data_IF_375288949452
#
_entry.id   IF_375288949452
#
_cell.length_a   1.000
_cell.length_b   1.000
_cell.length_c   1.000
_cell.angle_alpha   90.00
_cell.angle_beta   90.00
_cell.angle_gamma   90.00
#
_symmetry.space_group_name_H-M   'P 1'
#
loop_
_entity.id
_entity.type
_entity.pdbx_description
1 polymer ?
#
# COMPACT_ATOMS: atom_id res chain seq x y z
N UNK A 1 12.87 -1.03 18.51
CA UNK A 1 13.99 -0.31 18.83
C UNK A 1 14.91 -0.66 16.83
N UNK A 2 15.32 0.59 16.62
CA UNK A 2 15.86 0.93 15.31
C UNK A 2 16.94 0.81 14.97
N UNK A 3 18.06 0.53 15.83
CA UNK A 3 19.21 -0.26 15.86
C UNK A 3 19.22 -1.53 15.71
N UNK A 4 18.62 -2.31 16.38
CA UNK A 4 18.63 -4.05 16.27
C UNK A 4 17.91 -4.80 15.43
N UNK A 5 16.81 -3.86 14.63
CA UNK A 5 16.30 -3.97 13.45
C UNK A 5 17.41 -3.71 12.32
N UNK A 6 18.09 -2.84 12.53
CA UNK A 6 19.41 -2.57 11.30
C UNK A 6 19.94 -3.68 11.32
N UNK A 7 20.92 -3.99 12.38
CA UNK A 7 21.50 -4.81 13.26
C UNK A 7 21.25 -6.50 12.51
N UNK A 8 20.02 -6.39 12.36
CA UNK A 8 19.03 -8.36 12.17
C UNK A 8 19.04 -8.18 10.65
N UNK A 9 18.69 -6.73 10.15
CA UNK A 9 18.12 -7.01 8.54
C UNK A 9 19.37 -6.41 7.51
N UNK A 10 20.29 -5.67 8.41
CA UNK A 10 21.42 -5.15 7.08
C UNK A 10 22.44 -6.27 6.76
N UNK A 11 22.64 -7.39 7.52
CA UNK A 11 23.49 -8.44 6.79
C UNK A 11 22.94 -9.45 6.29
N UNK A 12 21.26 -9.92 6.19
CA UNK A 12 20.50 -9.88 5.16
C UNK A 12 20.57 -9.09 4.02
N UNK A 13 20.85 -8.28 3.81
CA UNK A 13 20.69 -7.27 2.83
C UNK A 13 21.99 -7.30 2.11
N UNK A 14 23.01 -7.21 2.65
CA UNK A 14 24.38 -8.14 2.18
C UNK A 14 24.67 -9.75 1.85
N UNK A 15 23.99 -9.99 2.77
CA UNK A 15 23.88 -11.31 1.48
C UNK A 15 23.46 -11.74 0.75
N UNK A 16 22.31 -11.03 0.36
CA UNK A 16 21.28 -11.38 -1.13
C UNK A 16 21.85 -10.58 -1.85
N UNK A 17 22.63 -9.67 -2.34
CA UNK A 17 23.63 -8.80 -3.22
C UNK A 17 24.69 -10.09 -3.19
N UNK A 18 25.52 -10.40 -2.42
CA UNK A 18 26.38 -11.44 -2.82
C UNK A 18 26.06 -12.59 -3.05
N UNK A 19 24.68 -13.53 -3.17
CA UNK A 19 24.80 -14.57 -3.63
C UNK A 19 24.01 -14.25 -5.16
N UNK A 20 23.28 -13.35 -4.94
CA UNK A 20 22.53 -13.13 -6.53
C UNK A 20 23.26 -12.77 -7.29
N UNK A 21 23.40 -13.08 -8.46
CA UNK A 21 24.32 -12.83 -9.68
C UNK A 21 24.05 -11.97 -10.76
N UNK A 22 23.01 -11.67 -10.49
CA UNK A 22 22.02 -10.72 -11.69
C UNK A 22 22.17 -9.31 -10.71
N UNK A 23 22.09 -8.72 -9.85
CA UNK A 23 22.67 -7.88 -8.49
C UNK A 23 21.19 -6.91 -9.02
N UNK A 24 20.06 -7.75 -8.92
CA UNK A 24 18.85 -7.24 -8.51
C UNK A 24 18.61 -6.51 -7.34
N UNK A 25 18.22 -5.87 -7.43
CA UNK A 25 17.51 -4.81 -6.04
C UNK A 25 17.37 -5.56 -5.06
N UNK A 26 17.36 -5.24 -3.89
CA UNK A 26 16.67 -5.89 -2.56
C UNK A 26 15.70 -4.94 -1.65
N UNK A 27 14.59 -5.13 -0.85
CA UNK A 27 14.16 -4.59 -0.10
C UNK A 27 13.79 -5.53 0.88
N UNK A 28 13.38 -4.71 1.98
CA UNK A 28 12.31 -5.49 2.97
C UNK A 28 10.82 -4.47 2.82
N UNK A 29 10.11 -4.40 3.68
CA UNK A 29 9.17 -3.96 3.74
C UNK A 29 8.71 -3.02 5.41
N UNK A 30 8.29 -2.15 5.16
CA UNK A 30 8.65 -1.43 6.54
C UNK A 30 7.06 -1.22 6.66
N UNK A 31 6.26 -1.30 7.57
CA UNK A 31 4.98 -1.07 8.42
C UNK A 31 5.19 -0.52 9.82
N UNK A 32 6.07 0.16 9.92
CA UNK A 32 6.02 0.90 11.09
C UNK A 32 5.81 2.49 11.00
N UNK A 33 4.58 2.74 11.23
CA UNK A 33 3.78 4.30 11.85
C UNK A 33 4.80 5.12 12.03
N UNK A 34 5.67 4.83 12.66
CA UNK A 34 6.43 6.15 12.89
C UNK A 34 7.57 5.69 12.26
N UNK A 35 7.74 6.22 10.63
CA UNK A 35 8.71 6.28 9.76
C UNK A 35 9.74 7.17 9.97
N UNK A 36 9.94 7.77 10.86
CA UNK A 36 10.79 8.78 11.04
C UNK A 36 12.14 7.74 11.68
N UNK A 37 11.72 6.98 12.41
CA UNK A 37 12.86 6.37 13.37
C UNK A 37 13.21 4.98 12.32
N UNK A 38 12.76 4.62 11.27
CA UNK A 38 12.85 3.37 10.22
C UNK A 38 14.36 3.73 9.95
N UNK A 39 15.38 3.10 9.99
CA UNK A 39 16.67 3.56 9.59
C UNK A 39 17.00 2.30 8.83
N UNK A 40 16.52 1.55 9.02
CA UNK A 40 16.61 -0.11 7.91
C UNK A 40 16.42 -0.01 6.68
N UNK A 41 14.86 0.65 6.45
CA UNK A 41 14.01 0.79 5.29
C UNK A 41 15.17 1.50 4.29
N UNK A 42 15.18 2.84 4.88
CA UNK A 42 16.62 3.73 4.20
C UNK A 42 18.01 3.17 3.54
N UNK A 43 18.25 1.88 4.09
CA UNK A 43 19.60 1.20 3.69
C UNK A 43 19.45 0.40 2.47
N UNK A 44 17.66 0.25 2.28
CA UNK A 44 18.05 -1.03 1.09
C UNK A 44 17.87 0.17 -0.19
N UNK A 45 17.67 -0.81 -1.67
CA UNK A 45 18.40 -0.40 -2.72
C UNK A 45 16.72 0.39 -2.94
N UNK A 46 15.37 -0.13 -2.67
CA UNK A 46 14.37 0.24 -3.10
C UNK A 46 13.37 0.65 -1.45
N UNK A 47 12.70 1.83 -1.62
CA UNK A 47 11.84 1.29 -0.18
C UNK A 47 10.54 1.26 -0.53
N UNK A 48 9.83 0.23 0.22
CA UNK A 48 9.06 -0.63 0.15
C UNK A 48 8.16 -0.28 1.40
N UNK A 49 6.95 0.24 1.21
CA UNK A 49 6.20 0.86 2.80
C UNK A 49 4.56 -0.24 2.39
N UNK A 50 4.21 -0.37 3.61
CA UNK A 50 2.78 -0.73 3.87
C UNK A 50 2.18 0.11 4.63
N UNK A 51 0.90 1.24 4.12
CA UNK A 51 0.26 2.03 4.37
C UNK A 51 -1.16 2.21 4.75
N UNK A 52 -2.14 2.30 5.17
CA UNK A 52 -3.42 2.07 5.38
C UNK A 52 -4.01 3.64 5.90
N UNK A 53 -3.59 4.63 5.76
CA UNK A 53 -4.13 6.05 6.10
C UNK A 53 -5.82 5.92 5.61
N UNK A 54 -6.87 6.28 6.19
CA UNK A 54 -8.13 6.15 5.67
C UNK A 54 -8.66 4.77 5.77
N UNK A 55 -7.85 3.95 6.43
CA UNK A 55 -8.51 2.79 6.68
C UNK A 55 -8.01 2.35 8.37
N UNK A 56 -6.59 2.18 8.81
CA UNK A 56 -6.57 2.05 10.27
C UNK A 56 -6.25 2.97 10.80
N UNK A 57 -5.46 4.11 10.25
CA UNK A 57 -5.25 5.40 10.21
C UNK A 57 -6.20 6.32 10.04
N UNK A 58 -6.82 7.54 10.66
CA UNK A 58 -7.90 8.21 9.97
C UNK A 58 -9.09 7.75 9.30
N UNK A 59 -9.59 6.43 9.94
CA UNK A 59 -10.48 5.82 9.44
C UNK A 59 -11.78 6.51 8.95
N UNK A 60 -12.14 6.53 7.60
CA UNK A 60 -13.08 7.26 7.00
C UNK A 60 -12.61 8.60 6.36
N UNK A 61 -11.95 9.19 7.02
CA UNK A 61 -11.43 10.65 6.87
C UNK A 61 -9.98 10.73 5.66
N UNK A 62 -10.54 10.41 4.64
CA UNK A 62 -9.48 10.38 3.17
C UNK A 62 -8.52 12.03 2.90
N UNK A 63 -9.41 13.00 3.23
CA UNK A 63 -9.25 14.16 3.26
C UNK A 63 -7.59 14.50 4.13
N UNK A 64 -7.70 14.21 5.35
CA UNK A 64 -6.54 13.80 6.46
C UNK A 64 -5.92 12.80 6.17
N UNK A 65 -6.37 11.85 5.67
CA UNK A 65 -5.44 10.56 5.22
C UNK A 65 -4.68 11.32 4.04
N UNK A 66 -5.05 11.86 3.20
CA UNK A 66 -4.14 12.14 1.90
C UNK A 66 -3.06 12.78 2.45
N UNK A 67 -3.72 14.29 3.23
CA UNK A 67 -2.44 15.17 3.64
C UNK A 67 -1.13 14.44 4.64
N UNK A 68 -1.75 13.37 5.67
CA UNK A 68 -0.57 12.60 6.33
C UNK A 68 -0.05 11.58 5.39
N UNK A 69 -0.71 11.21 4.71
CA UNK A 69 0.22 10.57 4.01
C UNK A 69 0.94 11.18 2.56
N UNK A 70 0.67 12.83 2.34
CA UNK A 70 1.53 13.09 1.80
C UNK A 70 2.94 14.00 2.35
N UNK A 71 2.79 13.97 3.32
CA UNK A 71 4.31 14.12 4.70
C UNK A 71 4.57 13.36 4.64
N UNK A 72 4.25 12.12 4.70
CA UNK A 72 5.21 10.60 4.88
C UNK A 72 6.09 10.87 3.54
N UNK A 73 5.21 11.18 2.46
CA UNK A 73 6.11 10.90 0.79
C UNK A 73 6.67 12.33 1.04
N UNK A 74 6.54 13.34 1.68
CA UNK A 74 7.39 14.65 1.56
C UNK A 74 8.85 13.95 1.78
N UNK A 75 8.91 13.11 3.28
CA UNK A 75 9.97 12.76 4.05
C UNK A 75 10.62 11.44 3.16
N UNK A 76 10.13 10.79 2.50
CA UNK A 76 11.04 9.21 1.73
C UNK A 76 11.49 10.22 1.01
N UNK A 77 10.82 11.36 0.12
CA UNK A 77 11.41 11.69 -0.95
C UNK A 77 12.76 12.15 -0.38
N UNK A 78 13.48 12.68 0.45
CA UNK A 78 14.12 12.90 1.15
C UNK A 78 15.23 12.21 1.46
N UNK A 79 15.19 10.51 1.69
CA UNK A 79 16.11 9.80 1.02
C UNK A 79 16.35 9.36 -0.40
N UNK A 80 16.19 10.20 -1.54
CA UNK A 80 16.19 10.02 -2.85
C UNK A 80 16.69 8.52 -3.81
N UNK A 81 15.66 7.52 -2.94
CA UNK A 81 15.49 6.43 -3.10
C UNK A 81 14.10 6.37 -4.29
N UNK A 82 13.87 5.02 -5.09
CA UNK A 82 12.49 4.94 -5.26
C UNK A 82 11.80 4.34 -4.19
N UNK A 83 10.23 4.66 -4.42
CA UNK A 83 9.36 4.07 -3.32
C UNK A 83 8.48 3.39 -4.13
N UNK A 84 7.98 1.96 -3.33
CA UNK A 84 6.55 1.11 -3.89
C UNK A 84 6.30 1.03 -2.95
N UNK A 85 4.42 1.44 -2.57
CA UNK A 85 3.80 1.38 -1.80
C UNK A 85 3.26 -0.12 -2.36
N UNK A 86 3.71 -0.97 -1.28
CA UNK A 86 3.61 -2.76 -1.13
C UNK A 86 1.89 -2.80 -0.46
N UNK A 87 1.49 -2.59 0.14
CA UNK A 87 0.57 -3.20 0.71
C UNK A 87 -0.57 -1.56 1.24
N UNK A 88 -1.45 -1.32 0.31
CA UNK A 88 -2.57 -0.42 0.30
C UNK A 88 -4.11 -0.51 0.85
N UNK A 89 -5.12 -0.70 1.17
CA UNK A 89 -6.33 -1.14 0.97
C UNK A 89 -7.51 -1.00 1.76
N UNK A 90 -8.72 -0.95 1.54
CA UNK A 90 -10.02 -1.04 2.82
C UNK A 90 -10.70 -2.10 2.02
N UNK A 91 -11.45 -2.43 3.68
CA UNK A 91 -12.14 -3.25 3.35
C UNK A 91 -13.34 -3.34 3.11
N UNK A 92 -14.50 -4.25 1.89
CA UNK A 92 -15.26 -3.49 1.20
C UNK A 92 -16.32 -4.98 1.02
N UNK A 93 -17.18 -4.94 1.36
CA UNK A 93 -18.56 -5.87 1.41
C UNK A 93 -18.84 -5.91 0.24
N UNK A 94 -18.67 -6.64 -0.97
CA UNK A 94 -19.04 -7.30 -2.02
C UNK A 94 -20.78 -6.98 -2.18
N UNK A 95 -20.80 -5.85 -3.40
CA UNK A 95 -22.89 -5.84 -3.31
C UNK A 95 -23.33 -4.68 -2.42
N UNK A 96 -22.66 -4.02 -1.23
CA UNK A 96 -22.68 -3.35 -0.30
C UNK A 96 -22.35 -1.89 -1.25
N UNK A 97 -23.36 -1.08 -1.16
CA UNK A 97 -23.36 0.46 -1.59
C UNK A 97 -24.06 1.30 -1.01
N UNK A 98 -23.83 2.63 -1.17
CA UNK A 98 -24.53 3.73 -0.64
C UNK A 98 -24.25 4.77 -1.39
N UNK A 99 -25.36 5.94 -0.68
CA UNK A 99 -25.47 7.15 -1.12
C UNK A 99 -24.05 8.21 -1.73
N UNK A 100 -23.26 7.75 -0.60
CA UNK A 100 -22.37 8.73 0.05
C UNK A 100 -21.15 7.60 -0.19
N UNK A 101 -19.66 7.51 -0.26
CA UNK A 101 -18.64 6.76 0.33
C UNK A 101 -18.66 6.62 1.72
N UNK A 102 -19.11 5.33 2.04
CA UNK A 102 -19.12 5.04 3.49
C UNK A 102 -18.20 4.02 3.57
N UNK A 103 -17.43 3.93 4.62
CA UNK A 103 -16.45 2.33 5.14
C UNK A 103 -17.64 1.31 4.83
N UNK A 104 -16.80 -0.02 4.49
CA UNK A 104 -17.08 -0.66 3.97
C UNK A 104 -18.50 -0.92 2.07
N UNK A 105 -18.20 0.11 2.00
CA UNK A 105 -19.03 0.39 0.41
C UNK A 105 -17.85 0.30 -0.56
N UNK A 106 -18.31 -0.34 -1.71
CA UNK A 106 -17.56 -0.30 -2.87
C UNK A 106 -17.21 0.77 -3.64
N UNK A 107 -18.15 1.74 -3.55
CA UNK A 107 -18.21 3.64 -3.17
C UNK A 107 -16.82 3.78 -2.81
N UNK A 108 -16.52 3.33 -0.89
CA UNK A 108 -15.94 3.95 -0.58
C UNK A 108 -14.44 3.48 -0.93
N UNK A 109 -14.10 2.27 -1.47
CA UNK A 109 -12.77 1.53 -1.58
C UNK A 109 -12.61 2.25 -2.67
N UNK A 110 -13.44 2.38 -3.73
CA UNK A 110 -12.78 2.90 -4.98
C UNK A 110 -12.14 4.70 -4.68
N UNK A 111 -12.76 4.98 -3.88
CA UNK A 111 -12.85 6.61 -3.28
C UNK A 111 -11.23 6.47 -2.83
N UNK A 112 -10.97 5.42 -1.60
CA UNK A 112 -10.08 5.59 -1.27
C UNK A 112 -8.79 5.11 -1.82
N UNK A 113 -8.83 3.97 -2.71
CA UNK A 113 -7.96 4.13 -3.86
C UNK A 113 -7.48 5.36 -4.88
N UNK A 114 -8.87 6.14 -4.92
CA UNK A 114 -8.38 7.30 -5.93
C UNK A 114 -7.32 8.49 -4.83
N UNK A 115 -7.88 8.28 -4.03
CA UNK A 115 -6.99 10.01 -2.96
C UNK A 115 -5.47 9.36 -2.76
N UNK A 116 -5.32 7.97 -2.82
CA UNK A 116 -3.93 7.44 -2.44
C UNK A 116 -3.37 7.37 -3.24
N UNK A 117 -3.58 7.01 -4.50
CA UNK A 117 -3.48 6.72 -5.59
C UNK A 117 -3.54 8.35 -6.29
N UNK A 118 -3.85 9.31 -6.13
CA UNK A 118 -3.74 10.92 -6.45
C UNK A 118 -2.35 11.12 -5.64
N UNK A 119 -1.79 11.33 -4.19
CA UNK A 119 -0.65 11.30 -3.51
C UNK A 119 0.26 10.53 -4.55
N UNK A 120 0.39 9.69 -4.71
CA UNK A 120 1.20 8.91 -5.38
C UNK A 120 1.54 8.84 -6.97
N UNK A 121 0.81 9.57 -7.64
CA UNK A 121 0.85 10.40 -8.88
C UNK A 121 1.84 12.03 -9.27
N UNK A 122 1.70 12.56 -7.73
CA UNK A 122 2.16 13.58 -7.79
C UNK A 122 4.05 13.56 -7.57
N UNK A 123 4.22 12.26 -7.44
CA UNK A 123 5.74 11.96 -6.51
C UNK A 123 6.60 10.93 -7.54
N UNK A 124 7.38 11.72 -8.57
CA UNK A 124 8.16 11.07 -9.39
C UNK A 124 9.10 10.16 -8.97
N UNK A 125 9.32 9.58 -7.70
CA UNK A 125 10.30 8.90 -6.95
C UNK A 125 9.66 7.44 -6.70
N UNK A 126 8.04 7.57 -6.83
CA UNK A 126 7.12 5.94 -6.52
C UNK A 126 7.14 5.29 -7.99
N UNK A 127 7.70 4.50 -7.72
CA UNK A 127 7.96 4.01 -8.82
C UNK A 127 6.33 2.58 -9.02
N UNK A 128 6.05 2.28 -8.08
CA UNK A 128 5.09 1.25 -8.12
C UNK A 128 4.40 1.24 -7.04
N UNK A 129 2.65 0.55 -6.87
CA UNK A 129 1.55 0.86 -6.56
C UNK A 129 0.92 -1.31 -6.24
N UNK A 130 1.00 -1.40 -5.02
CA UNK A 130 0.38 -2.84 -5.09
C UNK A 130 -1.00 -2.89 -3.94
N UNK A 131 -1.97 -2.92 -4.58
CA UNK A 131 -3.37 -2.80 -3.74
C UNK A 131 -3.47 -4.02 -2.95
N UNK A 132 -3.73 -4.06 -1.56
CA UNK A 132 -3.66 -5.13 -0.94
C UNK A 132 -4.72 -5.42 -1.05
N UNK A 133 -6.02 -6.32 -1.55
CA UNK A 133 -5.16 -7.18 -2.10
C UNK A 133 -6.08 -8.11 -3.56
N UNK A 134 -5.86 -8.63 -3.97
CA UNK A 134 -6.03 -9.24 -5.37
C UNK A 134 -7.40 -9.67 -5.08
N UNK A 135 -8.00 -10.74 -4.08
CA UNK A 135 -9.52 -11.31 -3.50
C UNK A 135 -9.36 -11.03 -2.73
N UNK A 136 -10.26 -11.29 -2.07
CA UNK A 136 -10.70 -11.81 -0.25
C UNK A 136 -10.73 -13.13 0.11
N UNK A 137 -10.22 -13.00 1.22
CA UNK A 137 -9.68 -14.32 2.15
C UNK A 137 -10.00 -14.81 3.51
N UNK A 138 -10.00 -15.79 3.79
CA UNK A 138 -10.09 -16.16 5.38
C UNK A 138 -9.64 -15.83 6.09
N UNK A 139 -9.64 -14.69 7.02
CA UNK A 139 -8.70 -15.00 8.32
C UNK A 139 -9.79 -15.01 9.60
N UNK A 140 -8.67 -14.73 10.60
CA UNK A 140 -9.65 -15.04 12.06
C UNK A 140 -10.45 -13.89 12.08
N UNK A 141 -11.77 -14.07 13.02
CA UNK A 141 -12.70 -12.67 13.39
C UNK A 141 -12.43 -11.58 14.04
N UNK A 142 -12.60 -10.61 13.26
CA UNK A 142 -12.54 -9.14 15.13
C UNK A 142 -13.27 -7.99 14.07
N UNK A 143 -13.05 -6.73 14.87
CA UNK A 143 -14.42 -6.04 14.18
C UNK A 143 -14.27 -5.51 12.69
N UNK A 144 -12.90 -5.53 11.95
CA UNK A 144 -12.34 -4.96 11.17
C UNK A 144 -12.60 -6.24 10.04
N UNK A 145 -13.19 -7.60 10.22
CA UNK A 145 -13.22 -8.45 9.51
C UNK A 145 -14.06 -9.19 9.31
N UNK A 146 -15.11 -8.87 9.13
CA UNK A 146 -16.79 -8.71 8.74
C UNK A 146 -16.87 -10.29 8.08
N UNK A 147 -17.81 -11.30 8.44
CA UNK A 147 -17.57 -12.41 8.54
C UNK A 147 -16.52 -13.68 8.35
N UNK A 148 -15.74 -13.11 9.61
CA UNK A 148 -14.13 -14.20 9.56
C UNK A 148 -13.38 -13.86 8.00
N UNK A 149 -13.39 -13.08 7.53
CA UNK A 149 -12.61 -12.21 6.26
C UNK A 149 -11.50 -11.43 5.97
N UNK A 150 -10.92 -11.28 5.67
CA UNK A 150 -10.45 -9.73 4.72
C UNK A 150 -11.02 -9.93 3.85
N UNK A 151 -11.68 -8.41 3.62
CA UNK A 151 -12.48 -8.10 2.04
C UNK A 151 -11.65 -6.71 1.88
N UNK A 152 -10.40 -6.40 1.80
CA UNK A 152 -9.48 -5.72 1.28
C UNK A 152 -9.41 -5.84 -0.25
N UNK A 153 -9.89 -7.36 -0.90
CA UNK A 153 -10.06 -7.71 -2.36
C UNK A 153 -10.07 -6.94 -3.62
N UNK A 154 -9.76 -6.73 -4.06
CA UNK A 154 -10.18 -6.20 -5.48
C UNK A 154 -11.29 -6.97 -6.56
N UNK A 155 -11.34 -8.13 -5.67
CA UNK A 155 -12.09 -9.13 -6.69
C UNK A 155 -13.06 -10.33 -5.30
N UNK A 156 -14.17 -10.39 -5.18
CA UNK A 156 -14.30 -11.45 -4.20
C UNK A 156 -13.78 -12.74 -4.08
N UNK A 157 -13.75 -13.56 -3.24
CA UNK A 157 -12.99 -15.20 -2.90
C UNK A 157 -13.09 -15.37 -4.34
N UNK A 158 -14.73 -15.73 -4.66
CA UNK A 158 -15.13 -16.26 -6.15
C UNK A 158 -14.40 -15.78 -7.50
N UNK A 159 -13.97 -14.63 -7.05
CA UNK A 159 -12.92 -14.08 -8.18
C UNK A 159 -14.11 -12.60 -8.70
N UNK A 160 -15.23 -12.79 -8.54
CA UNK A 160 -16.16 -11.59 -8.67
C UNK A 160 -15.60 -10.37 -8.81
N UNK A 161 -15.93 -9.21 -9.88
CA UNK A 161 -14.90 -7.95 -9.55
C UNK A 161 -15.97 -6.87 -8.97
N UNK A 162 -15.03 -6.51 -8.10
CA UNK A 162 -15.94 -5.35 -6.82
C UNK A 162 -15.29 -4.19 -8.64
N UNK A 163 -16.01 -2.95 -7.69
CA UNK A 163 -16.08 -1.51 -8.14
C UNK A 163 -14.44 -1.29 -8.36
N UNK A 164 -13.81 -1.91 -7.65
CA UNK A 164 -12.36 -1.60 -7.29
C UNK A 164 -11.55 -2.37 -8.65
N UNK A 165 -12.00 -3.43 -8.95
CA UNK A 165 -10.85 -4.02 -9.98
C UNK A 165 -11.35 -3.22 -11.47
N UNK A 166 -12.79 -3.13 -11.48
CA UNK A 166 -13.00 -2.08 -12.85
C UNK A 166 -11.79 -0.50 -12.63
N UNK A 167 -11.73 0.34 -11.23
CA UNK A 167 -11.20 1.49 -11.43
C UNK A 167 -9.38 1.11 -11.44
N UNK A 168 -8.76 -0.28 -11.19
CA UNK A 168 -7.33 -0.55 -11.37
C UNK A 168 -7.52 -1.40 -12.83
N UNK A 169 -8.28 -2.03 -13.62
CA UNK A 169 -8.37 -1.78 -14.84
C UNK A 169 -8.18 -0.55 -16.03
N UNK A 170 -8.61 0.81 -15.37
CA UNK A 170 -8.67 1.50 -16.30
C UNK A 170 -7.39 2.75 -15.76
N UNK A 171 -7.56 2.39 -14.75
CA UNK A 171 -5.84 3.27 -14.46
C UNK A 171 -4.48 2.52 -14.89
N UNK A 172 -4.72 1.39 -14.48
CA UNK A 172 -3.59 0.59 -15.35
C UNK A 172 -3.24 0.60 -16.52
N UNK A 173 -4.48 0.45 -17.81
CA UNK A 173 -4.26 0.09 -19.03
C UNK A 173 -4.79 1.04 -19.59
N UNK A 174 -4.45 2.67 -19.18
CA UNK A 174 -3.81 3.77 -19.71
C UNK A 174 -2.95 4.55 -19.23
N UNK A 175 -1.66 4.06 -18.54
CA UNK A 175 -0.60 4.21 -18.57
C UNK A 175 0.78 3.37 -19.50
N UNK A 176 0.83 4.24 -20.14
CA UNK A 176 1.64 3.93 -21.41
C UNK A 176 2.91 3.28 -20.65
N UNK A 177 3.78 2.19 -21.11
CA UNK A 177 5.18 1.59 -20.05
C UNK A 177 6.29 2.93 -19.86
N UNK A 178 6.25 3.93 -20.76
CA UNK A 178 6.90 5.36 -20.76
C UNK A 178 6.31 6.16 -20.08
N UNK A 179 5.62 6.45 -19.12
CA UNK A 179 5.12 7.61 -18.46
C UNK A 179 5.32 7.80 -17.44
N UNK A 180 6.18 7.21 -16.90
CA UNK A 180 6.93 7.34 -15.36
C UNK A 180 9.15 8.47 -15.34
#
# INVERSE_FOLDING_TARGET
>A
FPQDAYDYWHPLYELAHQLDPQNRPVTLVCCQNDYTKDITTRTMDIVCINRYYGWYNLSGDLDNAAYAFKKELDFWETIDKPLILSEYGADTVAGMHGFAPEMFTEEFQVEYYRTINGCLDERRFVVGEWPWNFADFSTQQGPMRVGSCNRKGLFTRERTPKLAAHYFRDRWGKKEPNDR
#
